data_IF_161966804133
#
_entry.id   IF_161966804133
#
_cell.length_a   1.000
_cell.length_b   1.000
_cell.length_c   1.000
_cell.angle_alpha   90.00
_cell.angle_beta   90.00
_cell.angle_gamma   90.00
#
_symmetry.space_group_name_H-M   'P 1'
#
loop_
_entity.id
_entity.type
_entity.pdbx_description
1 polymer ?
#
# COMPACT_ATOMS: atom_id res chain seq x y z
N UNK A 1 3.06 7.65 -1.19
CA UNK A 1 3.40 7.24 -2.62
C UNK A 1 4.52 7.76 -3.43
N UNK A 2 5.33 7.60 -4.18
CA UNK A 2 6.23 7.96 -5.27
C UNK A 2 7.93 7.41 -4.96
N UNK A 3 8.64 8.16 -5.54
CA UNK A 3 9.92 7.79 -5.69
C UNK A 3 11.27 7.62 -4.21
N UNK A 4 10.78 6.43 -3.82
CA UNK A 4 11.63 5.95 -2.76
C UNK A 4 13.35 5.85 -2.95
N UNK A 5 13.93 6.01 -4.34
CA UNK A 5 15.03 5.73 -4.93
C UNK A 5 15.77 4.46 -3.80
N UNK A 6 15.11 3.19 -3.84
CA UNK A 6 15.09 2.68 -3.04
C UNK A 6 14.72 1.36 -3.80
N UNK A 7 15.39 -0.15 -4.01
CA UNK A 7 14.95 -1.13 -4.13
C UNK A 7 15.16 -2.32 -3.50
N UNK A 8 13.41 -2.94 -3.10
CA UNK A 8 13.27 -4.29 -2.03
C UNK A 8 13.05 -5.42 -2.55
N UNK A 9 13.43 -5.94 -3.89
CA UNK A 9 13.32 -6.89 -4.45
C UNK A 9 12.21 -7.48 -4.22
N UNK A 10 12.49 -8.35 -3.92
CA UNK A 10 10.93 -9.59 -3.38
C UNK A 10 10.84 -9.99 -2.05
N UNK A 11 11.56 -9.14 -0.64
CA UNK A 11 11.03 -9.24 0.00
C UNK A 11 9.83 -8.79 0.85
N UNK A 12 9.07 -10.11 1.56
CA UNK A 12 7.83 -9.94 1.86
C UNK A 12 8.02 -10.34 3.59
N UNK A 13 8.01 -9.55 4.08
CA UNK A 13 8.24 -10.01 6.00
C UNK A 13 6.66 -9.89 6.74
N UNK A 14 5.25 -10.39 5.90
CA UNK A 14 4.60 -9.80 6.97
C UNK A 14 3.73 -11.43 6.58
N UNK A 15 2.81 -11.49 7.74
CA UNK A 15 1.63 -12.83 7.71
C UNK A 15 0.72 -12.35 6.30
N UNK A 16 0.54 -13.58 5.62
CA UNK A 16 -1.13 -13.77 4.54
C UNK A 16 -2.34 -13.00 5.13
N UNK A 17 -2.35 -13.19 6.75
CA UNK A 17 -4.02 -12.81 7.71
C UNK A 17 -3.87 -11.18 7.31
N UNK A 18 -2.65 -10.64 6.93
CA UNK A 18 -2.95 -9.08 6.84
C UNK A 18 -3.58 -8.58 5.75
N UNK A 19 -3.70 -9.92 4.85
CA UNK A 19 -4.75 -9.54 3.49
C UNK A 19 -5.55 -10.29 2.82
N UNK A 20 -6.07 -10.84 3.97
CA UNK A 20 -7.70 -11.79 4.37
C UNK A 20 -8.92 -10.82 3.55
N UNK A 21 -8.83 -9.70 3.88
CA UNK A 21 -9.85 -8.76 3.22
C UNK A 21 -10.19 -8.46 2.88
N UNK A 22 -8.91 -7.65 1.70
CA UNK A 22 -8.53 -6.48 0.87
C UNK A 22 -8.26 -7.83 -0.32
N UNK A 23 -8.03 -6.35 -1.32
CA UNK A 23 -7.78 -6.69 -2.85
C UNK A 23 -6.53 -7.81 -3.20
N UNK A 24 -5.54 -7.24 -1.94
CA UNK A 24 -4.00 -7.01 -1.93
C UNK A 24 -3.83 -8.78 -2.01
N UNK A 25 -2.79 -9.27 -3.03
CA UNK A 25 -2.64 -10.67 -3.25
C UNK A 25 -1.13 -10.61 -2.41
N UNK A 26 -1.09 -11.96 -1.58
CA UNK A 26 -0.18 -12.41 -0.96
C UNK A 26 0.58 -14.01 -1.61
N UNK A 27 1.73 -14.18 -1.49
CA UNK A 27 3.14 -12.99 -1.69
C UNK A 27 2.89 -12.00 -2.64
N UNK A 28 3.88 -10.72 -2.15
CA UNK A 28 4.54 -9.78 -2.91
C UNK A 28 4.99 -10.24 -4.17
N UNK A 29 5.08 -9.89 -5.02
CA UNK A 29 5.81 -10.89 -6.26
C UNK A 29 6.20 -9.13 -7.46
N UNK A 30 7.46 -9.18 -7.67
CA UNK A 30 7.82 -8.08 -8.17
C UNK A 30 8.73 -8.49 -9.70
N UNK A 31 8.42 -7.76 -10.95
CA UNK A 31 10.07 -7.99 -11.82
C UNK A 31 11.33 -7.46 -11.03
N UNK A 32 11.44 -6.39 -10.39
CA UNK A 32 12.96 -6.43 -9.81
C UNK A 32 13.27 -6.68 -8.38
N UNK A 33 14.09 -8.20 -8.99
CA UNK A 33 14.44 -8.93 -7.95
C UNK A 33 15.54 -8.17 -6.83
N UNK A 34 16.45 -7.13 -6.75
CA UNK A 34 17.22 -6.47 -6.36
C UNK A 34 17.03 -5.89 -4.97
N UNK A 35 17.71 -6.02 -4.26
CA UNK A 35 17.63 -5.40 -2.62
C UNK A 35 19.09 -5.02 -2.24
N UNK A 36 18.47 -3.27 -2.30
CA UNK A 36 19.32 -2.77 -1.85
C UNK A 36 19.65 -2.02 -0.52
N UNK A 37 20.58 -1.44 -0.15
CA UNK A 37 21.22 -1.27 1.40
C UNK A 37 19.76 0.00 1.64
N UNK A 38 19.47 1.12 0.79
CA UNK A 38 18.49 1.79 1.26
C UNK A 38 17.35 0.74 1.37
N UNK A 39 16.97 -0.34 0.41
CA UNK A 39 15.32 -1.23 0.51
C UNK A 39 15.48 -1.69 1.86
N UNK A 40 16.48 -2.39 2.47
CA UNK A 40 16.88 -2.64 3.81
C UNK A 40 16.36 -1.79 4.55
N UNK A 41 16.49 -0.54 4.96
CA UNK A 41 15.97 0.55 5.96
C UNK A 41 14.79 0.73 5.66
N UNK A 42 14.50 0.90 4.51
CA UNK A 42 13.14 1.11 4.23
C UNK A 42 12.10 0.06 4.73
N UNK A 43 12.85 -1.67 4.41
CA UNK A 43 11.82 -2.85 5.28
C UNK A 43 11.66 -2.40 6.24
N UNK A 44 13.14 -2.22 7.21
CA UNK A 44 13.14 -2.10 8.88
C UNK A 44 11.99 -1.11 9.25
N UNK A 45 11.67 0.05 8.95
CA UNK A 45 11.11 1.41 8.54
C UNK A 45 9.71 0.65 8.57
N UNK A 46 8.97 0.33 7.27
CA UNK A 46 8.29 -0.29 7.20
C UNK A 46 7.40 -0.98 8.10
N UNK A 47 8.70 -2.21 8.51
CA UNK A 47 7.89 -3.17 9.84
C UNK A 47 7.81 -2.27 10.90
N UNK A 48 8.43 -1.17 11.45
CA UNK A 48 8.49 -0.49 12.34
C UNK A 48 7.12 0.71 12.71
N UNK A 49 6.35 0.60 11.48
CA UNK A 49 5.10 1.41 11.15
C UNK A 49 3.76 0.70 10.54
N UNK A 50 3.58 -0.76 11.07
CA UNK A 50 3.02 -1.15 9.75
C UNK A 50 2.77 -1.33 8.47
N UNK A 51 3.62 -0.55 7.86
CA UNK A 51 3.14 -0.96 6.63
C UNK A 51 3.84 -1.57 5.31
N UNK A 52 2.48 -1.74 4.59
CA UNK A 52 2.64 -2.78 3.45
C UNK A 52 2.99 -2.30 2.12
N UNK A 53 3.23 -2.94 1.59
CA UNK A 53 3.74 -2.14 0.02
C UNK A 53 2.50 -2.40 -1.03
N UNK A 54 1.60 -2.01 -2.05
CA UNK A 54 0.67 -2.61 -2.74
C UNK A 54 1.97 -2.92 -4.12
N UNK A 55 2.76 -2.50 -4.00
CA UNK A 55 3.27 -2.92 -5.78
C UNK A 55 3.65 -4.09 -5.72
N UNK A 56 3.13 -5.11 -6.74
CA UNK A 56 2.96 -6.35 -6.85
C UNK A 56 2.29 -7.36 -6.23
N UNK A 57 1.23 -6.37 -5.64
CA UNK A 57 -0.17 -7.30 -5.00
C UNK A 57 -1.11 -7.07 -5.94
N UNK A 58 -1.83 -6.00 -6.36
CA UNK A 58 -2.82 -6.09 -7.29
C UNK A 58 -3.18 -6.42 -8.38
N UNK A 59 -4.16 -6.57 -9.03
CA UNK A 59 -4.56 -7.47 -10.31
C UNK A 59 -3.82 -6.60 -11.55
N UNK A 60 -3.98 -5.40 -11.12
CA UNK A 60 -3.42 -4.50 -12.34
C UNK A 60 -1.36 -4.23 -12.36
N UNK A 61 -1.05 -5.22 -11.44
CA UNK A 61 0.39 -4.57 -11.03
C UNK A 61 1.22 -5.91 -10.12
N UNK A 62 0.89 -7.29 -10.52
CA UNK A 62 1.53 -8.39 -10.29
C UNK A 62 2.08 -9.35 -11.15
N UNK A 63 2.87 -9.39 -11.74
CA UNK A 63 4.39 -9.05 -10.60
C UNK A 63 4.25 -7.27 -10.96
N UNK A 64 4.95 -6.60 -9.69
CA UNK A 64 5.44 -5.42 -9.81
C UNK A 64 6.10 -4.82 -10.85
N UNK A 65 5.73 -4.38 -12.00
CA UNK A 65 6.14 -3.75 -12.62
C UNK A 65 7.52 -2.30 -12.36
N UNK A 66 8.31 -2.56 -13.62
CA UNK A 66 9.49 -1.55 -13.39
C UNK A 66 8.78 -0.32 -13.18
N UNK A 67 8.84 0.82 -12.28
CA UNK A 67 8.50 1.80 -12.16
C UNK A 67 9.63 3.74 -13.06
N UNK A 68 10.61 2.67 -12.65
CA UNK A 68 11.94 3.59 -13.74
C UNK A 68 12.50 2.60 -14.86
N UNK A 69 12.81 3.22 -15.15
CA UNK A 69 13.53 2.60 -16.87
C UNK A 69 14.83 3.96 -17.48
N UNK A 70 15.71 3.49 -17.27
CA UNK A 70 17.00 4.12 -17.67
C UNK A 70 17.78 3.34 -18.48
N UNK A 71 18.64 4.09 -19.91
CA UNK A 71 19.40 3.18 -20.39
C UNK A 71 20.57 2.03 -19.91
N UNK A 72 20.94 2.45 -19.05
CA UNK A 72 21.79 1.68 -17.89
C UNK A 72 21.07 0.82 -16.69
N UNK A 73 19.72 0.87 -17.06
CA UNK A 73 18.68 -0.61 -16.19
C UNK A 73 17.65 0.23 -15.63
N UNK A 74 17.14 -0.91 -14.89
CA UNK A 74 15.40 -0.42 -14.77
C UNK A 74 15.33 -1.09 -13.18
N UNK A 75 14.39 -0.56 -12.44
CA UNK A 75 14.37 -0.95 -11.05
C UNK A 75 12.98 -0.58 -10.89
N UNK A 76 12.11 -1.18 -9.95
CA UNK A 76 10.47 -0.74 -8.43
C UNK A 76 10.89 0.35 -7.73
N UNK A 77 11.09 1.13 -7.80
CA UNK A 77 11.71 2.81 -6.80
C UNK A 77 10.78 3.45 -6.45
N UNK A 78 9.75 3.58 -7.37
CA UNK A 78 8.50 4.26 -6.58
C UNK A 78 7.12 3.42 -6.31
N UNK A 79 7.23 3.49 -5.06
CA UNK A 79 6.25 2.61 -4.04
C UNK A 79 5.39 3.10 -3.71
N UNK A 80 4.09 2.37 -3.66
CA UNK A 80 3.03 2.93 -2.95
C UNK A 80 2.67 2.13 -1.33
N UNK A 81 2.54 2.74 -0.49
CA UNK A 81 2.68 2.02 0.70
C UNK A 81 1.86 2.58 1.11
N UNK A 82 0.64 1.45 2.42
CA UNK A 82 -0.48 1.72 2.77
C UNK A 82 -0.09 0.94 4.41
N UNK A 83 -0.99 1.99 4.85
CA UNK A 83 -1.06 0.93 6.48
C UNK A 83 -1.97 -0.13 6.65
N UNK A 84 -2.12 -1.13 7.50
CA UNK A 84 -3.16 -1.91 8.13
C UNK A 84 -4.60 -1.78 7.44
N UNK A 85 -4.83 -0.80 8.01
CA UNK A 85 -6.19 -0.09 7.70
C UNK A 85 -6.33 0.48 6.70
N UNK A 86 -5.44 1.30 5.65
CA UNK A 86 -5.30 1.32 4.38
C UNK A 86 -4.73 -0.30 2.89
N UNK A 87 -4.88 -1.22 3.88
CA UNK A 87 -5.10 -2.35 2.85
C UNK A 87 -6.20 -3.23 2.71
N UNK A 88 -7.42 -2.65 3.23
CA UNK A 88 -8.79 -3.11 3.26
C UNK A 88 -9.42 -1.99 1.60
N UNK A 89 -8.76 -0.86 2.03
CA UNK A 89 -9.31 -0.04 0.80
C UNK A 89 -8.80 0.13 -0.68
N UNK A 90 -7.11 -0.32 -0.81
CA UNK A 90 -6.80 -0.47 -1.97
C UNK A 90 -7.98 -1.40 -2.91
N UNK A 91 -8.24 -0.78 -4.13
CA UNK A 91 -8.86 -1.80 -5.04
C UNK A 91 -7.83 -2.19 -6.65
N UNK A 92 -6.91 -1.45 -6.47
CA UNK A 92 -6.04 -1.61 -7.43
C UNK A 92 -4.65 -0.97 -7.67
N UNK A 93 -4.04 -1.13 -7.88
CA UNK A 93 -2.37 -0.28 -8.77
C UNK A 93 -2.14 -0.63 -9.77
N UNK A 94 -1.63 0.19 -10.59
CA UNK A 94 -1.27 -0.24 -11.77
C UNK A 94 -0.20 1.00 -11.74
N UNK A 95 1.09 0.26 -12.85
CA UNK A 95 1.70 1.32 -13.49
C UNK A 95 1.66 1.67 -14.71
N UNK A 96 1.76 2.97 -15.60
CA UNK A 96 1.22 3.44 -16.92
C UNK A 96 2.46 4.62 -17.02
N UNK A 97 2.41 4.53 -18.22
CA UNK A 97 3.40 5.73 -19.14
C UNK A 97 2.71 7.01 -19.35
N UNK A 98 2.90 8.19 -18.88
CA UNK A 98 1.81 9.49 -19.06
C UNK A 98 2.78 9.78 -20.22
N UNK A 99 4.24 10.04 -20.25
CA UNK A 99 4.82 10.66 -21.85
C UNK A 99 6.20 9.77 -21.64
N UNK A 100 6.73 10.25 -22.63
CA UNK A 100 8.01 9.83 -23.51
C UNK A 100 9.40 10.37 -22.65
N UNK A 101 8.54 11.81 -22.25
CA UNK A 101 9.88 12.28 -21.37
C UNK A 101 10.07 11.85 -20.54
N UNK A 102 10.17 11.36 -19.80
CA UNK A 102 10.41 10.91 -18.41
C UNK A 102 10.95 9.82 -18.24
N UNK A 103 11.93 9.25 -17.28
CA UNK A 103 12.20 7.69 -17.03
C UNK A 103 11.75 7.03 -16.17
N UNK A 104 10.65 7.46 -15.73
CA UNK A 104 9.91 7.24 -14.26
C UNK A 104 8.30 6.83 -15.01
N UNK A 105 7.64 5.48 -14.68
CA UNK A 105 6.30 5.42 -14.60
C UNK A 105 5.50 5.95 -14.15
N UNK A 106 4.38 6.15 -14.21
CA UNK A 106 3.31 6.71 -13.06
C UNK A 106 2.81 5.37 -12.00
N UNK A 107 2.40 5.90 -11.07
CA UNK A 107 1.57 4.55 -10.53
C UNK A 107 0.02 5.13 -10.01
N UNK A 108 -1.30 4.80 -10.47
CA UNK A 108 -2.13 4.91 -10.46
C UNK A 108 -2.77 3.95 -9.52
N UNK A 109 -3.14 4.84 -7.90
CA UNK A 109 -3.45 4.08 -7.70
C UNK A 109 -5.16 4.25 -7.54
N UNK A 110 -5.77 3.05 -7.18
CA UNK A 110 -7.45 2.93 -6.97
C UNK A 110 -7.64 2.73 -5.43
N UNK A 111 -8.67 3.85 -4.64
CA UNK A 111 -8.79 3.07 -3.33
C UNK A 111 -10.44 3.56 -3.09
N UNK A 112 -11.12 2.26 -2.40
CA UNK A 112 -12.21 2.75 -2.21
C UNK A 112 -12.77 2.96 -0.63
N UNK A 113 -13.02 4.26 -0.75
CA UNK A 113 -13.50 4.74 0.37
C UNK A 113 -15.01 5.33 0.31
N UNK A 114 -16.07 4.04 0.49
CA UNK A 114 -17.23 4.28 1.19
C UNK A 114 -16.72 4.30 2.59
N UNK A 115 -17.85 5.43 3.31
CA UNK A 115 -17.67 5.94 4.61
C UNK A 115 -18.83 4.56 4.79
N UNK A 116 -17.74 3.73 5.49
CA UNK A 116 -18.54 2.71 7.01
C UNK A 116 -18.96 3.77 7.80
N UNK A 117 -20.64 3.98 7.55
CA UNK A 117 -21.47 4.68 8.65
C UNK A 117 -21.28 4.18 9.75
N UNK A 118 -20.57 4.04 10.34
CA UNK A 118 -20.00 3.96 12.15
C UNK A 118 -20.74 5.78 12.46
N UNK A 119 -21.83 5.64 12.59
CA UNK A 119 -22.62 6.30 13.60
C UNK A 119 -22.22 5.97 14.93
N UNK A 120 -21.32 6.56 15.72
CA UNK A 120 -21.25 5.75 17.08
C UNK A 120 -22.53 6.41 17.94
N UNK A 121 -23.27 5.28 17.35
CA UNK A 121 -24.41 5.44 18.52
C UNK A 121 -24.23 5.60 19.55
N UNK A 122 -24.46 7.27 20.24
CA UNK A 122 -24.29 7.26 22.04
C UNK A 122 -25.06 6.78 22.50
N UNK A 123 -25.20 5.54 23.36
CA UNK A 123 -25.88 4.52 24.05
C UNK A 123 -25.74 5.22 25.20
N UNK A 124 -26.75 6.50 25.91
CA UNK A 124 -27.24 5.86 27.40
C UNK A 124 -26.38 7.12 28.57
N UNK A 125 -27.31 7.68 28.53
CA UNK A 125 -27.80 8.06 29.51
C UNK A 125 -28.97 8.98 29.82
N UNK A 126 -30.28 8.80 30.12
CA UNK A 126 -31.48 9.56 30.36
C UNK A 126 -31.60 9.26 31.58
N UNK A 127 -31.14 10.59 32.39
CA UNK A 127 -31.26 11.16 33.25
C UNK A 127 -32.53 11.28 33.72
N UNK A 128 -33.36 11.04 33.65
CA UNK A 128 -35.08 11.19 34.58
C UNK A 128 -34.60 11.68 35.61
N UNK A 129 -35.42 13.03 35.59
CA UNK A 129 -35.20 13.63 36.96
C UNK A 129 -36.84 14.68 37.02
N UNK A 130 -37.53 13.59 37.08
CA UNK A 130 -39.01 14.04 37.52
C UNK A 130 -39.08 13.88 39.19
N UNK A 131 -38.94 14.52 40.08
CA UNK A 131 -39.77 14.82 41.44
C UNK A 131 -39.34 13.91 42.49
N UNK A 132 -38.91 13.70 43.63
CA UNK A 132 -39.79 13.66 44.73
C UNK A 132 -38.94 14.78 45.87
N UNK A 133 -40.17 15.18 46.32
CA UNK A 133 -40.22 16.40 47.76
C UNK A 133 -39.68 17.81 47.54
#
# INVERSE_FOLDING_TARGET
MGDFNCRIGTEDTVEEQVFLNSTLEYPRTSLDKVLNKRGKVLLEMMENLNLEVCNGRTKSDRPGSFTFMSPVGKSVIDLALVNVLGVEVVEDLAVTSLCDFTDHEALLLEVNCWNTGITRSVEGNVADSRDSY
#
